data_IF_224775193249
#
_entry.id   IF_224775193249
#
_cell.length_a   1.000
_cell.length_b   1.000
_cell.length_c   1.000
_cell.angle_alpha   90.00
_cell.angle_beta   90.00
_cell.angle_gamma   90.00
#
_symmetry.space_group_name_H-M   'P 1'
#
loop_
_entity.id
_entity.type
_entity.pdbx_description
1 polymer ?
#
# COMPACT_ATOMS: atom_id res chain seq x y z
N UNK A 1 4.64 10.53 -14.83
CA UNK A 1 3.15 9.65 -14.39
C UNK A 1 3.75 8.91 -12.43
N UNK A 2 3.20 9.07 -11.69
CA UNK A 2 3.34 8.23 -10.53
C UNK A 2 3.23 7.43 -9.94
N UNK A 3 4.02 6.19 -10.47
CA UNK A 3 3.44 5.01 -9.95
C UNK A 3 3.14 4.87 -8.86
N UNK A 4 1.71 3.88 -8.24
CA UNK A 4 1.64 3.96 -7.05
C UNK A 4 2.40 3.79 -5.95
N UNK A 5 3.45 2.23 -6.05
CA UNK A 5 4.47 1.75 -5.47
C UNK A 5 4.88 2.68 -5.13
N UNK A 6 5.71 4.00 -5.27
CA UNK A 6 6.78 4.79 -4.72
C UNK A 6 6.11 5.70 -3.65
N UNK A 7 4.94 5.67 -3.30
CA UNK A 7 4.72 6.62 -2.03
C UNK A 7 5.00 5.62 -0.94
N UNK A 8 5.34 4.45 -1.24
CA UNK A 8 5.67 3.59 0.73
C UNK A 8 6.87 3.20 0.51
N UNK A 9 7.56 3.01 -0.45
CA UNK A 9 9.07 2.96 -0.20
C UNK A 9 9.66 4.49 -0.34
N UNK A 10 9.19 5.89 -0.62
CA UNK A 10 9.69 6.90 -0.32
C UNK A 10 8.97 7.58 0.54
N UNK A 11 8.01 7.23 1.54
CA UNK A 11 7.55 7.07 2.75
C UNK A 11 8.65 6.44 4.11
N UNK A 12 9.37 5.33 3.70
CA UNK A 12 10.25 4.81 4.38
C UNK A 12 11.18 3.93 3.72
N UNK A 13 11.94 4.90 3.79
CA UNK A 13 13.43 4.35 2.87
C UNK A 13 14.22 3.12 3.91
N UNK A 14 14.01 3.37 5.04
CA UNK A 14 14.58 2.83 6.20
C UNK A 14 13.88 0.87 6.10
N UNK A 15 12.92 1.02 5.83
CA UNK A 15 11.95 -0.37 5.25
C UNK A 15 11.89 -0.45 3.91
N UNK A 16 12.58 -0.41 3.12
CA UNK A 16 13.11 -0.62 1.31
C UNK A 16 13.37 -1.79 1.45
N UNK A 17 14.03 -2.35 3.00
CA UNK A 17 15.23 -3.18 2.39
C UNK A 17 14.15 -4.47 2.62
N UNK A 18 13.49 -4.54 3.70
CA UNK A 18 12.23 -5.30 4.60
C UNK A 18 10.75 -5.29 3.50
N UNK A 19 10.58 -4.51 2.63
CA UNK A 19 9.87 -4.41 1.66
C UNK A 19 10.21 -5.40 0.39
N UNK A 20 11.28 -4.82 0.22
CA UNK A 20 11.82 -5.96 -1.51
C UNK A 20 11.68 -7.58 -0.66
N UNK A 21 12.55 -7.53 0.32
CA UNK A 21 12.00 -8.98 0.80
C UNK A 21 11.29 -9.71 1.22
N UNK A 22 10.01 -9.01 2.06
CA UNK A 22 8.53 -9.60 1.97
C UNK A 22 8.05 -9.65 0.14
N UNK A 23 8.07 -8.42 -0.45
CA UNK A 23 7.59 -8.52 -1.80
C UNK A 23 7.88 -9.94 -2.67
N UNK A 24 9.45 -10.19 -2.27
CA UNK A 24 9.55 -11.67 -3.13
C UNK A 24 8.85 -12.82 -2.28
N UNK A 25 8.83 -13.02 -0.56
CA UNK A 25 9.35 -14.09 0.06
C UNK A 25 7.81 -14.35 0.25
N UNK A 26 6.95 -12.94 0.91
CA UNK A 26 6.01 -13.10 1.71
C UNK A 26 4.54 -12.87 0.71
N UNK A 27 3.98 -13.89 0.25
CA UNK A 27 2.41 -13.80 -0.29
C UNK A 27 1.59 -13.13 0.34
N UNK A 28 1.21 -12.65 1.57
CA UNK A 28 0.81 -12.01 2.33
C UNK A 28 0.45 -10.56 1.88
N UNK A 29 1.86 -9.84 2.65
CA UNK A 29 1.99 -8.69 1.92
C UNK A 29 2.14 -8.14 0.20
N UNK A 30 2.65 -9.15 -0.53
CA UNK A 30 2.00 -8.92 -2.29
C UNK A 30 0.47 -9.18 -2.20
N UNK A 31 -0.46 -9.75 -1.56
CA UNK A 31 -1.80 -9.27 -1.86
C UNK A 31 -2.12 -7.98 -1.18
N UNK A 32 -1.64 -7.72 0.22
CA UNK A 32 -2.14 -6.61 0.78
C UNK A 32 -1.63 -5.23 -0.04
N UNK A 33 -0.01 -5.43 -0.34
CA UNK A 33 0.18 -4.29 -1.00
C UNK A 33 -0.53 -4.15 -3.01
N UNK A 34 -0.78 -5.36 -3.41
CA UNK A 34 -1.66 -5.24 -4.45
C UNK A 34 -3.30 -4.48 -4.10
N UNK A 35 -3.77 -4.66 -3.47
CA UNK A 35 -5.05 -4.73 -2.56
C UNK A 35 -5.09 -2.63 -2.29
N UNK A 36 -3.81 -2.14 -1.30
CA UNK A 36 -3.56 -0.64 -1.81
C UNK A 36 -3.67 -0.23 -3.03
N UNK A 37 -2.19 -0.62 -4.34
CA UNK A 37 -2.41 -0.22 -5.32
C UNK A 37 -3.54 0.08 -6.08
N UNK A 38 -4.88 -1.02 -5.78
CA UNK A 38 -5.57 -1.17 -6.38
C UNK A 38 -6.55 -0.02 -5.96
N UNK A 39 -6.60 0.25 -4.64
CA UNK A 39 -7.57 1.54 -4.22
C UNK A 39 -7.08 2.47 -4.08
N UNK A 40 -5.72 3.08 -4.16
CA UNK A 40 -4.85 4.27 -4.35
C UNK A 40 -5.27 4.80 -6.62
N UNK A 41 -4.95 3.67 -7.31
CA UNK A 41 -5.50 3.79 -8.33
C UNK A 41 -6.89 3.89 -8.96
N UNK A 42 -7.63 3.40 -8.02
CA UNK A 42 -8.99 3.89 -7.85
C UNK A 42 -9.67 5.00 -7.40
N UNK A 43 -9.07 5.49 -6.67
CA UNK A 43 -9.09 7.10 -5.57
C UNK A 43 -8.56 7.73 -6.98
N UNK A 44 -7.82 7.53 -7.18
CA UNK A 44 -7.06 8.05 -8.75
C UNK A 44 -7.82 8.59 -9.77
N UNK A 45 -8.35 7.12 -10.41
CA UNK A 45 -9.91 7.46 -10.99
C UNK A 45 -10.75 8.14 -10.92
N UNK A 46 -11.18 8.09 -9.69
CA UNK A 46 -12.31 9.13 -9.26
C UNK A 46 -11.71 10.23 -9.14
N UNK A 47 -10.91 11.12 -8.86
CA UNK A 47 -10.36 11.72 -8.82
C UNK A 47 -9.95 12.67 -10.21
N UNK A 48 -9.89 11.60 -11.23
CA UNK A 48 -9.88 12.08 -12.40
C UNK A 48 -11.27 12.25 -13.07
N UNK A 49 -12.40 12.05 -12.61
CA UNK A 49 -13.54 11.62 -13.38
C UNK A 49 -13.87 10.29 -14.76
N UNK A 50 -12.87 9.77 -13.97
CA UNK A 50 -12.74 8.75 -15.03
C UNK A 50 -13.28 7.04 -14.16
N UNK A 51 -14.22 7.48 -13.11
CA UNK A 51 -15.01 6.56 -11.98
C UNK A 51 -16.13 6.97 -11.29
N UNK A 52 -17.25 7.02 -11.81
CA UNK A 52 -18.10 7.62 -10.71
C UNK A 52 -18.41 6.50 -9.49
N UNK A 53 -17.80 7.22 -8.45
CA UNK A 53 -18.35 6.40 -7.21
C UNK A 53 -19.02 7.12 -6.32
N UNK A 54 -19.88 6.50 -5.41
CA UNK A 54 -20.52 7.08 -4.64
C UNK A 54 -19.56 7.59 -3.50
N UNK A 55 -20.24 8.48 -2.65
CA UNK A 55 -19.47 8.74 -1.10
C UNK A 55 -19.37 8.13 -0.59
N UNK A 56 -20.09 6.97 -0.28
CA UNK A 56 -20.30 5.73 0.73
C UNK A 56 -18.96 5.32 -0.01
N UNK A 57 -18.33 4.59 -0.90
CA UNK A 57 -17.69 3.97 -1.48
C UNK A 57 -16.34 4.65 -1.34
N UNK A 58 -16.37 5.71 -1.76
CA UNK A 58 -15.35 6.69 -1.86
C UNK A 58 -14.14 6.71 -0.36
N UNK A 59 -15.46 6.86 0.76
CA UNK A 59 -15.36 6.84 2.25
C UNK A 59 -14.49 5.18 2.34
N UNK A 60 -15.40 4.59 1.89
CA UNK A 60 -14.51 2.80 2.49
C UNK A 60 -13.25 2.88 2.17
N UNK A 61 -12.98 3.14 0.74
CA UNK A 61 -11.88 3.12 -0.20
C UNK A 61 -11.06 4.08 0.45
N UNK A 62 -10.90 5.01 1.11
CA UNK A 62 -9.96 5.84 2.05
C UNK A 62 -9.58 5.30 3.56
N UNK A 63 -10.12 4.72 3.56
CA UNK A 63 -10.52 4.06 5.31
C UNK A 63 -10.02 2.75 4.91
N UNK A 64 -9.95 1.97 3.84
CA UNK A 64 -9.23 0.79 3.58
C UNK A 64 -7.80 1.22 2.97
N UNK A 65 -7.82 1.97 2.20
CA UNK A 65 -6.16 2.61 2.58
C UNK A 65 -5.44 2.98 3.18
N UNK A 66 -6.36 3.07 4.34
CA UNK A 66 -5.43 3.53 5.60
C UNK A 66 -4.80 2.31 6.20
N UNK A 67 -5.98 1.76 6.65
CA UNK A 67 -5.76 -0.06 7.04
C UNK A 67 -4.51 -1.00 6.67
N UNK A 68 -4.55 -0.97 5.17
CA UNK A 68 -3.95 -1.45 4.21
C UNK A 68 -2.18 -0.97 4.57
N UNK A 69 -2.29 0.44 4.67
CA UNK A 69 -1.24 1.12 4.56
C UNK A 69 -0.68 0.64 5.94
N UNK A 70 -1.48 0.53 6.94
CA UNK A 70 -1.23 0.36 8.79
C UNK A 70 -0.15 -1.13 8.22
N UNK A 71 -1.29 -2.01 7.89
CA UNK A 71 -0.54 -3.33 7.80
C UNK A 71 0.49 -3.57 6.91
N UNK A 72 0.42 -3.00 5.87
CA UNK A 72 2.20 -3.25 5.19
C UNK A 72 3.10 -2.56 6.04
N UNK A 73 2.85 -1.48 6.96
CA UNK A 73 3.78 -0.99 7.91
C UNK A 73 3.97 -1.89 8.59
N UNK A 74 3.30 -2.34 9.34
CA UNK A 74 3.50 -3.42 10.82
C UNK A 74 4.26 -4.91 10.06
N UNK A 75 3.73 -5.41 8.90
CA UNK A 75 4.67 -6.13 8.05
C UNK A 75 6.48 -6.23 8.12
N UNK A 76 6.62 -4.81 7.52
CA UNK A 76 7.71 -4.21 7.12
C UNK A 76 8.53 -3.96 8.46
N UNK A 77 7.65 -3.54 9.10
CA UNK A 77 8.78 -3.19 10.75
C UNK A 77 9.30 -4.58 11.49
N UNK A 78 7.87 -5.68 11.11
CA UNK A 78 8.21 -7.19 11.78
C UNK A 78 9.54 -7.45 11.34
N UNK A 79 8.96 -7.44 10.12
CA UNK A 79 10.28 -8.68 9.39
C UNK A 79 11.69 -7.48 9.24
N UNK A 80 11.92 -5.93 9.64
CA UNK A 80 13.10 -5.31 9.91
C UNK A 80 12.98 -6.21 10.75
N UNK A 81 13.00 -5.76 12.34
CA UNK A 81 12.55 -6.25 13.36
C UNK A 81 13.51 -7.92 13.20
N UNK A 82 12.86 -8.85 12.57
CA UNK A 82 13.52 -10.36 12.42
C UNK A 82 14.84 -10.28 11.72
N UNK A 83 15.11 -9.56 10.93
CA UNK A 83 16.33 -9.40 10.20
C UNK A 83 17.39 -8.78 10.78
N UNK A 84 17.12 -8.23 12.25
CA UNK A 84 18.26 -7.76 12.85
C UNK A 84 19.06 -6.28 12.37
N UNK A 85 18.57 -5.77 11.35
CA UNK A 85 19.01 -4.49 10.74
C UNK A 85 18.90 -3.07 11.67
#
# INVERSE_FOLDING_TARGET
>A
MRTPHQNLTESFPELKEAFHHLKVNDHHFQHVLKQYEELDTQVHKVDHEQEAMSEIELEKVKKERVILKDTLYTLMTKCKAEMNL
#
